data_IF_229273930217
#
_entry.id   IF_229273930217
#
_cell.length_a   1.000
_cell.length_b   1.000
_cell.length_c   1.000
_cell.angle_alpha   90.00
_cell.angle_beta   90.00
_cell.angle_gamma   90.00
#
_symmetry.space_group_name_H-M   'P 1'
#
loop_
_entity.id
_entity.type
_entity.pdbx_description
1 polymer ?
#
# COMPACT_ATOMS: atom_id res chain seq x y z
N UNK A 1 1.00 7.82 4.13
CA UNK A 1 1.56 6.77 4.44
C UNK A 1 2.54 7.33 4.09
N UNK A 2 3.65 6.94 5.03
CA UNK A 2 5.00 6.78 4.78
C UNK A 2 5.74 5.56 5.10
N UNK A 3 6.97 5.25 4.60
CA UNK A 3 8.15 3.95 4.56
C UNK A 3 9.31 4.35 4.83
N UNK A 4 9.87 3.39 5.94
CA UNK A 4 10.75 3.61 5.99
C UNK A 4 11.89 2.20 5.91
N UNK A 5 12.98 2.18 5.81
CA UNK A 5 14.03 0.84 6.03
C UNK A 5 13.78 -0.08 6.73
N UNK A 6 13.44 -1.24 6.42
CA UNK A 6 13.66 -2.53 7.06
C UNK A 6 15.52 -2.26 7.86
N UNK A 7 16.10 -1.75 7.59
CA UNK A 7 17.72 -1.54 8.26
C UNK A 7 17.62 -0.17 8.87
N UNK A 8 16.86 0.73 8.80
CA UNK A 8 16.89 1.89 9.28
C UNK A 8 17.40 2.01 10.61
N UNK A 9 18.21 2.85 11.35
CA UNK A 9 19.03 2.87 12.40
C UNK A 9 18.29 4.27 13.15
N UNK A 10 17.17 4.42 13.92
CA UNK A 10 16.81 5.06 14.54
C UNK A 10 17.79 6.00 15.65
N UNK A 11 18.45 7.31 15.16
CA UNK A 11 19.52 8.10 15.86
C UNK A 11 19.30 8.06 17.34
N UNK A 12 19.95 7.89 18.10
CA UNK A 12 19.48 8.10 19.61
C UNK A 12 19.32 9.66 20.06
N UNK A 13 19.83 10.45 18.85
CA UNK A 13 19.53 12.10 19.20
C UNK A 13 19.54 12.88 18.00
N UNK A 14 19.16 13.74 17.96
CA UNK A 14 18.29 14.71 17.09
C UNK A 14 19.10 14.97 15.59
N UNK A 15 20.02 13.96 15.02
CA UNK A 15 21.05 14.71 14.23
C UNK A 15 20.32 13.47 12.93
N UNK A 16 19.83 13.77 11.53
CA UNK A 16 19.34 13.69 10.19
C UNK A 16 18.08 13.11 10.53
N UNK A 17 16.69 13.59 9.80
CA UNK A 17 16.01 13.22 9.57
C UNK A 17 16.41 11.95 8.26
N UNK A 18 16.51 11.08 8.55
CA UNK A 18 16.28 9.96 7.36
C UNK A 18 14.92 10.17 6.40
N UNK A 19 15.28 10.70 4.91
CA UNK A 19 14.59 10.32 4.04
C UNK A 19 12.81 9.56 4.59
N UNK A 20 11.97 9.95 5.27
CA UNK A 20 10.66 9.53 5.10
C UNK A 20 10.28 9.33 3.64
N UNK A 21 9.84 8.11 2.62
CA UNK A 21 9.03 8.05 1.68
C UNK A 21 8.11 7.69 1.65
N UNK A 22 7.42 8.56 0.84
CA UNK A 22 5.86 8.32 0.16
C UNK A 22 5.66 6.97 -0.42
N UNK A 23 4.24 6.76 -0.70
CA UNK A 23 4.01 5.41 -1.16
C UNK A 23 4.88 5.34 -2.94
N UNK A 24 4.75 6.31 -3.75
CA UNK A 24 4.96 6.14 -5.05
C UNK A 24 6.52 6.47 -4.91
N UNK A 25 7.36 6.95 -4.03
CA UNK A 25 8.54 6.78 -3.93
C UNK A 25 9.47 5.59 -3.78
N UNK A 26 8.78 4.90 -2.51
CA UNK A 26 9.24 3.37 -2.36
C UNK A 26 8.80 2.20 -3.39
N UNK A 27 7.45 2.64 -4.19
CA UNK A 27 7.79 1.56 -5.50
C UNK A 27 8.54 2.27 -6.63
N UNK A 28 8.88 3.13 -6.60
CA UNK A 28 9.61 3.51 -7.71
C UNK A 28 11.09 3.17 -7.40
N UNK A 29 11.56 3.43 -6.33
CA UNK A 29 13.23 3.17 -5.75
C UNK A 29 13.36 1.52 -5.12
N UNK A 30 12.30 0.89 -5.21
CA UNK A 30 11.92 -0.48 -4.84
C UNK A 30 13.04 -0.98 -3.77
N UNK A 31 14.28 -0.96 -3.68
CA UNK A 31 14.98 -1.34 -2.42
C UNK A 31 15.80 0.07 -2.25
N UNK A 32 15.73 -0.10 -0.78
CA UNK A 32 16.11 0.95 -0.05
C UNK A 32 17.51 1.41 0.05
N UNK A 33 18.00 2.41 -0.08
CA UNK A 33 19.68 2.49 -0.25
C UNK A 33 20.55 2.45 0.84
N UNK A 34 20.19 1.67 1.54
CA UNK A 34 21.13 0.94 2.66
C UNK A 34 20.79 -0.65 2.63
N UNK A 35 20.20 -0.94 1.54
CA UNK A 35 20.16 -2.79 1.12
C UNK A 35 19.19 -3.48 1.34
N UNK A 36 18.09 -2.45 2.72
CA UNK A 36 16.89 -2.85 3.19
C UNK A 36 15.66 -2.78 2.13
N UNK A 37 14.62 -2.75 2.87
CA UNK A 37 13.27 -3.14 2.22
C UNK A 37 12.08 -2.03 2.65
N UNK A 38 11.67 -1.27 2.58
CA UNK A 38 10.63 -0.32 2.11
C UNK A 38 9.58 -1.22 3.22
N UNK A 39 9.09 -0.80 4.16
CA UNK A 39 7.94 -0.74 5.19
C UNK A 39 7.19 0.19 5.60
N UNK A 40 5.69 0.01 5.77
CA UNK A 40 4.83 1.54 6.47
C UNK A 40 5.89 2.18 8.25
N UNK A 41 6.31 2.66 8.25
CA UNK A 41 7.06 3.61 9.27
C UNK A 41 5.91 3.83 10.53
N UNK A 42 4.71 4.22 10.04
CA UNK A 42 3.84 3.43 11.35
C UNK A 42 3.35 2.41 11.26
N UNK A 43 1.81 2.25 11.96
CA UNK A 43 1.28 0.65 12.14
C UNK A 43 0.91 0.54 10.98
N UNK A 44 0.24 -1.03 10.40
CA UNK A 44 -0.30 -1.85 9.37
C UNK A 44 -1.40 -1.46 9.57
N UNK A 45 -2.38 -0.85 8.37
CA UNK A 45 -4.12 -0.76 8.32
C UNK A 45 -4.69 -1.56 8.94
N UNK A 46 -5.39 -1.37 10.01
CA UNK A 46 -6.64 -2.18 10.23
C UNK A 46 -7.51 -2.27 10.16
N UNK A 47 -8.93 -3.03 10.16
CA UNK A 47 -9.88 -2.79 9.42
C UNK A 47 -10.81 -3.09 10.85
N UNK A 48 -12.15 -2.39 10.86
CA UNK A 48 -13.08 -2.74 11.97
C UNK A 48 -13.88 -3.77 11.79
N UNK A 49 -14.39 -4.28 13.10
CA UNK A 49 -15.14 -5.90 12.48
C UNK A 49 -16.28 -5.55 11.12
N UNK A 50 -16.54 -4.19 10.96
CA UNK A 50 -17.42 -3.72 10.07
C UNK A 50 -16.96 -3.84 8.68
N UNK A 51 -16.32 -3.81 8.71
CA UNK A 51 -15.14 -3.90 7.08
C UNK A 51 -14.69 -4.88 6.56
N UNK A 52 -14.20 -5.47 8.09
CA UNK A 52 -13.81 -7.39 7.89
C UNK A 52 -15.17 -7.75 7.48
N UNK A 53 -16.54 -7.68 7.90
CA UNK A 53 -17.96 -8.08 7.27
C UNK A 53 -18.13 -7.85 5.90
N UNK A 54 -17.44 -6.91 5.31
CA UNK A 54 -18.23 -5.93 3.88
C UNK A 54 -17.61 -6.56 3.45
N UNK A 55 -15.54 -7.39 3.56
CA UNK A 55 -15.09 -7.77 2.59
C UNK A 55 -15.49 -9.13 2.38
N UNK A 56 -16.56 -10.13 3.16
CA UNK A 56 -16.64 -10.88 2.96
C UNK A 56 -17.75 -11.70 1.51
N UNK A 57 -18.54 -10.34 1.09
CA UNK A 57 -19.08 -10.52 -0.39
C UNK A 57 -18.56 -9.69 -1.23
N UNK A 58 -17.57 -9.37 -0.74
CA UNK A 58 -16.65 -8.28 -2.16
C UNK A 58 -16.24 -8.94 -2.85
N UNK A 59 -16.49 -8.63 -4.54
CA UNK A 59 -16.01 -9.29 -5.51
C UNK A 59 -14.46 -8.88 -5.10
N UNK A 60 -13.43 -9.71 -6.28
CA UNK A 60 -11.86 -9.23 -6.08
C UNK A 60 -11.54 -8.24 -6.11
N UNK A 61 -11.55 -7.19 -7.39
CA UNK A 61 -11.78 -5.76 -7.19
C UNK A 61 -11.94 -5.15 -6.25
N UNK A 62 -13.45 -5.13 -5.52
CA UNK A 62 -13.37 -4.50 -4.86
C UNK A 62 -12.74 -4.79 -3.70
N UNK A 63 -12.68 -5.43 -3.10
CA UNK A 63 -11.64 -6.18 -2.17
C UNK A 63 -10.02 -5.54 -2.12
N UNK A 64 -10.06 -5.77 -3.39
CA UNK A 64 -8.32 -4.93 -3.80
C UNK A 64 -8.62 -3.49 -3.45
N UNK A 65 -9.73 -2.59 -4.48
CA UNK A 65 -9.71 -1.49 -4.18
C UNK A 65 -9.63 -1.23 -2.28
N UNK A 66 -10.58 -1.44 -1.31
CA UNK A 66 -10.58 -1.46 -0.19
C UNK A 66 -9.45 -2.11 0.90
N UNK A 67 -8.71 -2.34 0.51
CA UNK A 67 -7.37 -2.77 1.13
C UNK A 67 -6.62 -1.89 0.66
N UNK A 68 -6.08 -1.73 -0.42
CA UNK A 68 -4.90 -0.96 -1.37
C UNK A 68 -4.98 0.56 -0.54
N UNK A 69 -6.30 0.99 -0.82
CA UNK A 69 -6.80 2.33 -0.40
C UNK A 69 -6.47 2.80 1.48
N UNK A 70 -6.02 1.60 2.20
CA UNK A 70 -5.62 1.66 3.47
C UNK A 70 -4.63 1.71 3.85
N UNK A 71 -3.40 1.39 2.77
CA UNK A 71 -2.25 0.96 2.34
C UNK A 71 -1.40 2.53 1.64
N UNK A 72 -2.24 2.70 0.42
CA UNK A 72 -1.85 3.91 -0.41
C UNK A 72 -3.16 5.45 0.27
N UNK A 73 -1.85 6.72 0.84
CA UNK A 73 -2.26 7.71 0.43
C UNK A 73 -2.91 8.22 -0.77
N UNK A 74 -4.46 8.76 -0.54
CA UNK A 74 -4.83 9.13 -1.97
C UNK A 74 -4.03 10.64 -2.60
N UNK A 75 -3.18 11.38 -1.88
CA UNK A 75 -2.25 11.76 -2.53
C UNK A 75 -1.03 11.24 -3.43
N UNK A 76 -0.67 10.09 -2.97
CA UNK A 76 0.24 9.40 -3.99
C UNK A 76 -0.91 8.81 -5.84
N UNK A 77 -1.76 8.29 -4.93
CA UNK A 77 -2.59 7.65 -6.11
C UNK A 77 -4.34 8.24 -5.51
N UNK A 78 -4.51 8.65 -6.27
CA UNK A 78 -6.44 9.23 -5.78
C UNK A 78 -7.44 7.66 -5.82
N UNK A 79 -8.27 7.81 -5.25
CA UNK A 79 -9.02 6.18 -5.20
C UNK A 79 -9.69 6.28 -6.83
N UNK A 80 -10.06 6.74 -7.69
CA UNK A 80 -10.56 6.52 -9.08
C UNK A 80 -9.44 6.40 -9.56
N UNK A 81 -8.33 6.47 -9.65
CA UNK A 81 -7.36 6.29 -10.40
C UNK A 81 -6.86 5.34 -10.13
N UNK A 82 -6.29 4.63 -8.77
CA UNK A 82 -6.40 3.43 -8.16
C UNK A 82 -7.45 2.24 -8.68
N UNK A 83 -8.64 2.32 -8.28
CA UNK A 83 -10.01 1.60 -9.24
C UNK A 83 -9.50 1.72 -10.38
N UNK A 84 -8.91 2.60 -11.55
CA UNK A 84 -8.82 2.29 -12.72
C UNK A 84 -7.53 1.34 -12.82
N UNK A 85 -6.74 1.17 -11.98
CA UNK A 85 -5.54 0.52 -11.77
C UNK A 85 -6.03 -0.83 -11.44
N UNK A 86 -6.61 -1.11 -10.70
CA UNK A 86 -7.28 -2.24 -10.27
C UNK A 86 -7.63 -3.04 -11.02
N UNK A 87 -8.84 -2.43 -12.12
CA UNK A 87 -9.98 -2.93 -13.10
C UNK A 87 -8.47 -3.35 -14.15
N UNK A 88 -7.79 -2.41 -14.61
CA UNK A 88 -6.53 -2.96 -15.59
C UNK A 88 -6.05 -4.05 -15.04
N UNK A 89 -5.69 -4.50 -14.03
CA UNK A 89 -4.96 -5.59 -13.21
C UNK A 89 -5.68 -6.67 -13.31
N UNK A 90 -7.14 -6.93 -12.30
CA UNK A 90 -7.80 -8.21 -12.13
C UNK A 90 -9.37 -8.45 -12.85
N UNK A 91 -9.69 -7.28 -14.02
CA UNK A 91 -10.96 -7.22 -14.73
C UNK A 91 -10.61 -8.46 -15.76
N UNK A 92 -10.96 -8.70 -17.02
CA UNK A 92 -10.86 -9.47 -17.76
C UNK A 92 -9.54 -10.48 -17.85
N UNK A 93 -8.58 -10.05 -17.72
CA UNK A 93 -7.27 -10.08 -17.95
C UNK A 93 -6.80 -11.98 -17.08
N UNK A 94 -7.74 -12.00 -16.14
CA UNK A 94 -7.61 -13.37 -15.99
C UNK A 94 -8.20 -14.72 -16.11
N UNK A 95 -7.59 -15.89 -16.57
CA UNK A 95 -8.44 -17.35 -16.91
C UNK A 95 -9.64 -17.51 -15.53
N UNK A 96 -9.39 -16.85 -14.70
CA UNK A 96 -10.39 -17.40 -13.11
C UNK A 96 -11.50 -16.22 -12.69
N UNK A 97 -12.45 -16.91 -13.14
CA UNK A 97 -13.87 -16.14 -13.07
C UNK A 97 -14.39 -15.28 -11.78
N UNK A 98 -13.52 -15.83 -10.60
CA UNK A 98 -13.77 -15.58 -9.21
C UNK A 98 -12.73 -14.41 -8.85
N UNK A 99 -11.83 -13.57 -9.86
CA UNK A 99 -11.00 -12.61 -9.87
C UNK A 99 -11.40 -12.10 -11.16
N UNK A 100 -11.96 -12.02 -12.16
CA UNK A 100 -12.27 -11.80 -13.09
C UNK A 100 -13.72 -11.26 -12.81
#
# INVERSE_FOLDING_TARGET
>A
ETFVSTRHIWPKDNERKVSTKFFSEAVIEGLASDGGLFVPEKEFPKLSCGEWKSLVGATYIERAQILLEKCIHPADVPAARLGEMIEAAYGENFACSKIA
#
